data_IF_805441249207
#
_entry.id   IF_805441249207
#
_cell.length_a   1.000
_cell.length_b   1.000
_cell.length_c   1.000
_cell.angle_alpha   90.00
_cell.angle_beta   90.00
_cell.angle_gamma   90.00
#
_symmetry.space_group_name_H-M   'P 1'
#
loop_
_entity.id
_entity.type
_entity.pdbx_description
1 polymer ?
#
# COMPACT_ATOMS: atom_id res chain seq x y z
N UNK A 1 4.88 -9.44 -16.75
CA UNK A 1 4.98 -9.26 -14.80
C UNK A 1 4.37 -7.52 -15.04
N UNK A 2 3.24 -7.68 -13.94
CA UNK A 2 2.80 -6.59 -13.53
C UNK A 2 3.23 -5.57 -13.02
N UNK A 3 3.95 -4.49 -13.52
CA UNK A 3 4.57 -3.21 -12.97
C UNK A 3 3.98 -2.69 -12.38
N UNK A 4 3.94 -2.07 -11.23
CA UNK A 4 2.84 -1.51 -10.41
C UNK A 4 2.34 -0.07 -10.84
N UNK A 5 1.37 -0.04 -10.75
CA UNK A 5 0.91 1.60 -11.70
C UNK A 5 1.36 2.83 -11.28
N UNK A 6 1.45 2.45 -9.82
CA UNK A 6 1.84 3.69 -8.72
C UNK A 6 2.88 3.31 -7.80
N UNK A 7 3.72 3.67 -7.28
CA UNK A 7 4.34 3.22 -5.53
C UNK A 7 4.00 4.45 -4.83
N UNK A 8 3.81 4.21 -3.70
CA UNK A 8 3.09 4.93 -2.78
C UNK A 8 3.84 4.92 -1.19
N UNK A 9 4.69 5.74 -0.81
CA UNK A 9 5.38 5.78 0.12
C UNK A 9 4.92 5.91 1.42
N UNK A 10 4.83 4.76 2.58
CA UNK A 10 4.12 4.91 3.84
C UNK A 10 4.57 4.71 5.02
N UNK A 11 4.43 5.63 5.76
CA UNK A 11 4.99 5.73 7.13
C UNK A 11 4.76 4.26 8.30
N UNK A 12 3.86 3.88 7.89
CA UNK A 12 3.33 2.95 8.89
C UNK A 12 3.35 1.37 8.02
N UNK A 13 3.17 0.32 8.78
CA UNK A 13 3.00 -0.91 8.74
C UNK A 13 1.35 -1.55 8.18
N UNK A 14 0.25 -0.52 8.91
CA UNK A 14 -0.82 -0.51 8.39
C UNK A 14 -1.40 0.11 7.36
N UNK A 15 -1.89 -0.15 6.31
CA UNK A 15 -1.84 0.64 5.55
C UNK A 15 -3.75 0.25 4.95
N UNK A 16 -4.42 1.54 4.50
CA UNK A 16 -5.14 1.42 3.94
C UNK A 16 -5.60 1.65 2.61
N UNK A 17 -5.87 1.06 1.32
CA UNK A 17 -6.05 1.28 0.14
C UNK A 17 -7.66 0.98 -0.18
N UNK A 18 -7.73 2.43 -0.69
CA UNK A 18 -9.42 2.78 -1.30
C UNK A 18 -9.30 3.25 -2.65
N UNK A 19 -8.37 3.31 -3.36
CA UNK A 19 -8.45 3.14 -5.12
C UNK A 19 -8.14 4.20 -5.41
N UNK A 20 -7.64 5.12 -3.99
CA UNK A 20 -7.61 6.98 -4.80
C UNK A 20 -9.22 7.48 -4.72
N UNK A 21 -10.42 7.54 -4.01
CA UNK A 21 -11.60 7.83 -4.04
C UNK A 21 -12.67 8.39 -5.01
N UNK A 22 -11.88 7.57 -6.01
CA UNK A 22 -13.11 8.06 -7.31
C UNK A 22 -14.15 7.05 -7.15
N UNK A 23 -15.29 6.76 -8.31
CA UNK A 23 -16.10 6.15 -9.06
C UNK A 23 -15.90 4.62 -9.13
N UNK A 24 -14.33 4.34 -9.60
CA UNK A 24 -14.05 3.52 -10.57
C UNK A 24 -12.98 2.82 -9.57
N UNK A 25 -12.62 3.04 -7.88
CA UNK A 25 -11.57 2.56 -7.05
C UNK A 25 -12.23 1.54 -6.66
N UNK A 26 -11.91 0.93 -5.76
CA UNK A 26 -11.94 -0.67 -5.47
C UNK A 26 -12.79 -0.16 -3.28
N UNK A 27 -13.37 -1.03 -2.72
CA UNK A 27 -13.59 -0.99 -1.37
C UNK A 27 -12.59 -0.58 -0.58
N UNK A 28 -12.69 0.53 0.30
CA UNK A 28 -11.17 0.48 1.57
C UNK A 28 -10.73 -1.23 1.77
N UNK A 29 -9.52 -1.15 1.32
CA UNK A 29 -8.90 -2.53 1.70
C UNK A 29 -7.93 -2.59 2.99
N UNK A 30 -7.43 -3.27 3.81
CA UNK A 30 -6.83 -2.88 4.71
C UNK A 30 -5.98 -4.14 4.67
N UNK A 31 -4.67 -3.46 4.92
CA UNK A 31 -3.51 -4.04 4.60
C UNK A 31 -2.06 -4.12 5.16
N UNK A 32 -1.63 -4.81 5.87
CA UNK A 32 -0.38 -5.11 6.57
C UNK A 32 0.91 -5.25 5.52
N UNK A 33 1.82 -4.05 5.40
CA UNK A 33 3.20 -4.48 4.87
C UNK A 33 4.23 -4.80 5.48
N UNK A 34 4.61 -6.30 5.29
CA UNK A 34 5.17 -7.68 5.74
C UNK A 34 6.54 -7.44 5.43
N UNK A 35 7.94 -8.04 6.30
CA UNK A 35 9.55 -8.06 6.02
C UNK A 35 9.31 -8.00 4.90
N UNK A 36 9.31 -7.93 3.48
CA UNK A 36 9.75 -7.62 2.64
C UNK A 36 9.43 -5.95 2.51
N UNK A 37 9.37 -5.20 3.45
CA UNK A 37 9.17 -3.50 3.61
C UNK A 37 8.31 -2.95 2.46
N UNK A 38 7.45 -3.82 1.13
CA UNK A 38 6.54 -3.57 0.20
C UNK A 38 5.23 -4.01 0.27
N UNK A 39 4.44 -4.13 -0.48
CA UNK A 39 3.26 -4.75 -0.90
C UNK A 39 2.08 -4.06 -1.54
N UNK A 40 2.13 -4.69 -2.40
CA UNK A 40 0.97 -4.51 -3.92
C UNK A 40 -0.59 -4.49 -3.56
N UNK A 41 -1.22 -3.39 -3.80
CA UNK A 41 -2.54 -3.95 -4.14
C UNK A 41 -2.83 -4.69 -5.08
N UNK A 42 -4.21 -5.64 -4.18
CA UNK A 42 -4.30 -6.88 -5.38
C UNK A 42 -5.48 -6.14 -6.41
N UNK A 43 -6.15 -5.13 -6.29
CA UNK A 43 -7.30 -4.05 -7.17
C UNK A 43 -6.74 -3.07 -7.81
N UNK A 44 -5.94 -1.92 -7.16
CA UNK A 44 -5.41 -1.16 -8.24
C UNK A 44 -4.13 -1.31 -9.00
N UNK A 45 -3.62 -2.59 -8.06
CA UNK A 45 -2.04 -2.73 -9.01
C UNK A 45 -0.86 -1.79 -8.47
N UNK A 46 -1.25 -0.78 -7.26
CA UNK A 46 -0.37 0.75 -6.26
C UNK A 46 0.39 -0.15 -5.33
N UNK A 47 1.85 0.19 -5.59
CA UNK A 47 2.66 -0.75 -4.20
C UNK A 47 3.34 0.33 -2.93
N UNK A 48 2.52 0.00 -1.68
CA UNK A 48 3.06 0.46 -0.89
C UNK A 48 3.95 0.32 -0.27
N UNK A 49 5.32 1.26 -0.30
CA UNK A 49 6.19 0.80 0.13
C UNK A 49 6.70 1.64 1.93
N UNK A 50 7.18 0.40 2.89
CA UNK A 50 7.26 1.39 3.98
C UNK A 50 8.61 1.99 3.91
N UNK A 51 8.47 3.60 4.49
CA UNK A 51 9.73 3.96 4.19
C UNK A 51 10.71 3.80 5.49
N UNK A 52 11.72 3.96 5.27
CA UNK A 52 12.90 3.48 6.16
C UNK A 52 13.12 3.90 7.66
N UNK A 53 12.13 5.04 7.95
CA UNK A 53 12.04 5.81 9.26
C UNK A 53 10.25 5.31 9.83
N UNK A 54 10.28 4.60 9.16
CA UNK A 54 8.32 4.25 9.21
C UNK A 54 8.62 3.81 10.97
N UNK A 55 7.59 4.48 11.80
CA UNK A 55 8.14 3.23 13.15
C UNK A 55 6.92 2.40 13.31
N UNK A 56 8.04 1.35 12.84
CA UNK A 56 7.78 0.09 13.61
C UNK A 56 7.52 -0.26 15.11
N UNK A 57 6.34 0.36 15.50
CA UNK A 57 5.86 0.32 16.87
C UNK A 57 6.59 -0.98 17.40
N UNK A 58 7.52 -0.54 18.34
CA UNK A 58 8.46 -1.60 19.31
C UNK A 58 7.81 -1.73 20.38
#
# INVERSE_FOLDING_TARGET
>A
MSEPVETIYVDTVHVSCDGGGGALGHPIEYMTIAKVGWKDCPYCGRRFILKEDAKADH
#
